data_IF_223008185084
#
_entry.id   IF_223008185084
#
_cell.length_a   1.000
_cell.length_b   1.000
_cell.length_c   1.000
_cell.angle_alpha   90.00
_cell.angle_beta   90.00
_cell.angle_gamma   90.00
#
_symmetry.space_group_name_H-M   'P 1'
#
loop_
_entity.id
_entity.type
_entity.pdbx_description
1 polymer ?
#
# COMPACT_ATOMS: atom_id res chain seq x y z
N UNK A 1 46.37 -12.58 32.67
CA UNK A 1 45.99 -11.56 32.73
C UNK A 1 45.10 -11.46 33.30
N UNK A 2 44.50 -10.71 34.30
CA UNK A 2 42.72 -10.51 34.68
C UNK A 2 42.49 -8.92 34.84
N UNK A 3 42.06 -8.39 33.57
CA UNK A 3 41.30 -7.58 33.12
C UNK A 3 40.61 -6.81 33.66
N UNK A 4 41.07 -6.00 34.38
CA UNK A 4 39.96 -4.88 35.32
C UNK A 4 39.15 -4.41 34.25
N UNK A 5 38.06 -3.67 34.85
CA UNK A 5 36.89 -3.05 34.47
C UNK A 5 37.25 -1.63 34.76
N UNK A 6 37.13 -0.52 33.86
CA UNK A 6 37.84 0.53 33.36
C UNK A 6 39.01 0.82 34.16
N UNK A 7 40.02 -0.20 33.66
CA UNK A 7 41.48 0.14 32.92
C UNK A 7 41.77 0.36 31.87
N UNK A 8 43.06 1.64 31.96
CA UNK A 8 43.21 1.93 30.34
C UNK A 8 43.99 0.72 29.80
N UNK A 9 43.88 0.53 28.84
CA UNK A 9 44.63 -0.74 27.96
C UNK A 9 45.34 -0.07 27.17
N UNK A 10 46.47 0.46 26.60
CA UNK A 10 47.40 0.77 25.14
C UNK A 10 47.08 -0.48 24.81
N UNK A 11 46.64 -0.38 23.57
CA UNK A 11 46.61 -1.11 22.05
C UNK A 11 47.46 -0.28 21.36
N UNK A 12 48.01 -0.94 20.25
CA UNK A 12 48.80 -0.92 19.01
C UNK A 12 47.98 -2.01 17.96
N UNK A 13 47.46 -1.39 16.82
CA UNK A 13 47.65 -2.31 15.64
C UNK A 13 48.45 -1.76 14.39
N UNK A 14 48.73 -2.44 13.60
CA UNK A 14 49.20 -2.73 12.60
C UNK A 14 48.24 -2.85 11.44
N UNK A 15 48.33 -2.37 9.91
CA UNK A 15 47.64 -2.02 9.25
C UNK A 15 48.54 -3.01 8.07
N UNK A 16 48.65 -3.77 7.15
CA UNK A 16 49.23 -4.83 5.98
C UNK A 16 48.63 -3.96 5.01
N UNK A 17 48.55 -3.35 3.78
CA UNK A 17 47.71 -3.34 2.41
C UNK A 17 48.12 -4.02 1.91
N UNK A 18 47.45 -5.23 1.28
CA UNK A 18 47.34 -6.54 0.31
C UNK A 18 47.06 -6.33 -0.77
N UNK A 19 47.92 -6.13 -2.00
CA UNK A 19 46.96 -5.90 -3.50
C UNK A 19 46.12 -7.03 -3.67
N UNK A 20 44.91 -6.31 -4.15
CA UNK A 20 44.10 -7.40 -4.70
C UNK A 20 43.78 -7.72 -5.50
N UNK A 21 43.84 -9.07 -6.71
CA UNK A 21 43.21 -9.27 -7.72
C UNK A 21 41.88 -8.61 -8.75
N UNK A 22 40.90 -8.39 -7.38
CA UNK A 22 39.61 -8.07 -7.29
C UNK A 22 39.47 -6.38 -7.87
N UNK A 23 38.91 -6.34 -9.06
CA UNK A 23 38.46 -5.00 -8.90
C UNK A 23 38.17 -4.34 -8.17
N UNK A 24 38.09 -2.91 -7.89
CA UNK A 24 37.21 -2.11 -6.93
C UNK A 24 35.55 -2.38 -7.00
N UNK A 25 34.85 -2.14 -8.26
CA UNK A 25 33.64 -2.64 -7.99
C UNK A 25 32.80 -4.03 -7.87
N UNK A 26 33.46 -4.83 -7.89
CA UNK A 26 33.45 -6.46 -7.24
C UNK A 26 33.61 -6.67 -5.77
N UNK A 27 34.33 -5.40 -5.26
CA UNK A 27 35.03 -6.18 -3.80
C UNK A 27 33.57 -6.24 -3.02
N UNK A 28 32.43 -5.95 -3.46
CA UNK A 28 31.58 -6.10 -2.39
C UNK A 28 30.42 -7.03 -2.57
N UNK A 29 30.82 -7.94 -3.71
CA UNK A 29 30.30 -8.68 -4.28
C UNK A 29 30.07 -9.81 -3.31
N UNK A 30 31.29 -10.46 -2.38
CA UNK A 30 31.37 -11.38 -1.56
C UNK A 30 30.16 -11.09 0.22
N UNK A 31 29.86 -9.73 0.53
CA UNK A 31 29.43 -9.42 1.25
C UNK A 31 27.75 -9.29 0.91
N UNK A 32 27.33 -9.39 -0.37
CA UNK A 32 26.25 -9.16 -1.16
C UNK A 32 25.50 -10.61 -1.52
N UNK A 33 26.56 -11.31 -1.18
CA UNK A 33 25.70 -12.73 -1.40
C UNK A 33 25.29 -13.12 -0.60
N UNK A 34 23.98 -13.18 -0.65
CA UNK A 34 22.57 -13.47 0.19
C UNK A 34 22.50 -15.54 -0.36
N UNK A 35 22.66 -16.25 0.95
CA UNK A 35 21.98 -17.51 0.89
C UNK A 35 20.80 -17.61 0.95
N UNK A 36 20.06 -18.44 0.03
CA UNK A 36 18.85 -18.50 0.28
C UNK A 36 17.89 -18.20 -0.82
N UNK A 37 18.39 -18.13 -2.10
CA UNK A 37 17.73 -17.79 -3.43
C UNK A 37 16.66 -18.61 -3.56
N UNK A 38 16.66 -19.94 -3.45
CA UNK A 38 16.04 -21.19 -3.68
C UNK A 38 14.59 -20.80 -2.65
N UNK A 39 14.43 -20.20 -1.89
CA UNK A 39 13.70 -20.05 -0.82
C UNK A 39 12.85 -18.76 -1.01
N UNK A 40 13.56 -17.65 -1.98
CA UNK A 40 12.95 -16.72 -2.51
C UNK A 40 12.03 -17.11 -4.01
N UNK A 41 13.07 -18.20 -4.74
CA UNK A 41 12.17 -18.68 -5.82
C UNK A 41 10.78 -18.96 -5.53
N UNK A 42 10.46 -19.81 -4.64
CA UNK A 42 9.68 -20.78 -3.89
C UNK A 42 8.59 -19.75 -3.45
N UNK A 43 8.62 -18.34 -2.92
CA UNK A 43 7.93 -17.65 -2.60
C UNK A 43 7.20 -16.92 -3.56
N UNK A 44 7.92 -16.59 -4.51
CA UNK A 44 7.23 -15.65 -6.14
C UNK A 44 6.64 -17.16 -6.79
N UNK A 45 6.76 -18.12 -6.64
CA UNK A 45 5.59 -19.55 -7.15
C UNK A 45 4.54 -19.49 -6.33
N UNK A 46 4.56 -19.24 -5.05
CA UNK A 46 3.41 -19.49 -4.39
C UNK A 46 2.49 -18.18 -4.77
N UNK A 47 3.04 -17.58 -4.61
CA UNK A 47 2.69 -16.34 -4.84
C UNK A 47 1.58 -16.38 -6.09
N UNK A 48 2.66 -16.44 -7.10
CA UNK A 48 2.10 -16.99 -8.70
C UNK A 48 0.67 -17.57 -8.85
N UNK A 49 0.91 -18.64 -7.69
CA UNK A 49 -0.43 -20.04 -7.46
C UNK A 49 -1.85 -18.99 -7.14
N UNK A 50 -1.44 -18.22 -5.87
CA UNK A 50 -2.28 -17.32 -5.42
C UNK A 50 -3.04 -16.64 -6.73
N UNK A 51 -2.40 -15.84 -7.00
CA UNK A 51 -2.64 -14.81 -8.39
C UNK A 51 -3.67 -15.43 -9.23
N UNK A 52 -3.00 -16.70 -10.03
CA UNK A 52 -3.70 -17.45 -11.09
C UNK A 52 -5.03 -17.99 -10.51
N UNK A 53 -5.52 -18.41 -9.40
CA UNK A 53 -6.42 -18.54 -8.57
C UNK A 53 -7.44 -17.65 -8.47
N UNK A 54 -6.73 -16.55 -8.16
CA UNK A 54 -7.54 -15.55 -8.09
C UNK A 54 -8.14 -14.67 -9.50
N UNK A 55 -7.21 -14.72 -10.25
CA UNK A 55 -7.25 -14.56 -11.66
C UNK A 55 -8.50 -15.17 -12.23
N UNK A 56 -8.59 -16.06 -11.87
CA UNK A 56 -9.76 -17.16 -12.25
C UNK A 56 -10.67 -17.19 -11.81
N UNK A 57 -11.02 -16.25 -10.40
CA UNK A 57 -12.45 -15.85 -10.36
C UNK A 57 -12.91 -15.16 -10.99
N UNK A 58 -11.87 -14.03 -11.00
CA UNK A 58 -11.92 -12.59 -11.93
C UNK A 58 -12.59 -13.09 -13.26
N UNK A 59 -11.69 -13.99 -14.10
CA UNK A 59 -12.36 -14.11 -15.32
C UNK A 59 -12.96 -15.01 -15.61
N UNK A 60 -13.79 -15.65 -14.44
CA UNK A 60 -15.48 -16.21 -14.35
C UNK A 60 -15.96 -15.27 -14.10
N UNK A 61 -15.82 -13.99 -13.03
CA UNK A 61 -16.74 -12.99 -13.25
C UNK A 61 -16.99 -12.52 -14.27
N UNK A 62 -15.61 -11.86 -14.78
CA UNK A 62 -15.88 -11.37 -16.25
C UNK A 62 -16.74 -11.89 -17.50
N UNK A 63 -16.38 -13.10 -17.82
CA UNK A 63 -16.78 -14.34 -18.71
C UNK A 63 -18.04 -14.06 -18.01
N UNK A 64 -18.68 -14.20 -17.25
CA UNK A 64 -20.12 -14.09 -16.71
C UNK A 64 -21.10 -13.18 -17.20
N UNK A 65 -20.50 -11.76 -16.97
CA UNK A 65 -20.83 -10.70 -16.77
C UNK A 65 -20.79 -10.28 -18.24
N UNK A 66 -20.03 -10.77 -19.71
CA UNK A 66 -19.73 -10.65 -20.73
C UNK A 66 -20.89 -11.29 -21.86
N UNK A 67 -20.61 -13.04 -21.06
CA UNK A 67 -21.56 -14.09 -21.78
C UNK A 67 -23.06 -13.84 -22.29
N UNK A 68 -23.53 -12.96 -20.63
CA UNK A 68 -24.81 -13.00 -20.33
C UNK A 68 -25.66 -11.93 -21.16
N UNK A 69 -24.62 -11.06 -21.51
CA UNK A 69 -24.50 -10.00 -22.69
C UNK A 69 -24.91 -10.62 -24.21
N UNK A 70 -24.28 -11.65 -24.18
CA UNK A 70 -24.62 -12.59 -25.67
C UNK A 70 -25.72 -13.29 -25.70
N UNK A 71 -25.94 -14.25 -24.58
CA UNK A 71 -27.14 -14.62 -24.30
C UNK A 71 -28.64 -13.90 -24.30
N UNK A 72 -28.33 -12.59 -24.14
CA UNK A 72 -29.38 -11.77 -24.28
C UNK A 72 -30.10 -11.66 -25.82
N UNK A 73 -29.47 -12.11 -26.75
CA UNK A 73 -29.17 -12.15 -28.14
C UNK A 73 -29.98 -13.55 -28.27
N UNK A 74 -29.46 -14.61 -27.78
CA UNK A 74 -29.98 -16.11 -27.98
C UNK A 74 -30.95 -16.21 -27.08
N UNK A 75 -32.29 -16.16 -27.23
CA UNK A 75 -33.44 -16.95 -26.69
C UNK A 75 -33.24 -18.47 -26.89
N UNK A 76 -33.64 -19.14 -25.88
CA UNK A 76 -33.28 -20.67 -25.30
C UNK A 76 -32.52 -20.98 -24.59
N UNK A 77 -32.43 -21.03 -23.31
CA UNK A 77 -32.57 -22.46 -22.62
C UNK A 77 -33.05 -22.41 -20.92
N UNK A 78 -33.86 -23.09 -20.26
CA UNK A 78 -33.99 -23.85 -19.10
C UNK A 78 -34.37 -22.55 -17.81
N UNK A 79 -35.40 -23.36 -17.47
CA UNK A 79 -35.52 -22.61 -15.89
C UNK A 79 -34.68 -22.42 -14.81
N UNK A 80 -33.89 -23.83 -14.76
CA UNK A 80 -32.94 -24.41 -14.21
C UNK A 80 -31.69 -22.89 -13.69
N UNK A 81 -31.54 -22.00 -14.80
CA UNK A 81 -30.59 -21.11 -15.07
C UNK A 81 -31.24 -19.94 -14.47
N UNK A 82 -32.57 -19.51 -14.75
CA UNK A 82 -33.20 -18.47 -14.05
C UNK A 82 -33.17 -18.26 -12.74
N UNK A 83 -33.20 -19.35 -11.57
CA UNK A 83 -33.93 -19.64 -10.33
C UNK A 83 -31.98 -19.32 -9.59
N UNK A 84 -30.74 -19.80 -10.11
CA UNK A 84 -29.77 -19.74 -9.53
C UNK A 84 -28.99 -18.39 -10.06
N UNK A 85 -29.87 -17.66 -11.16
CA UNK A 85 -29.37 -16.57 -11.71
C UNK A 85 -30.48 -15.12 -10.64
N UNK A 86 -31.28 -15.66 -10.03
CA UNK A 86 -32.17 -14.68 -9.50
C UNK A 86 -31.06 -13.91 -7.85
N UNK A 87 -30.99 -15.43 -7.70
CA UNK A 87 -30.00 -14.91 -6.27
C UNK A 87 -28.46 -14.38 -6.31
N UNK A 88 -28.23 -14.37 -7.87
CA UNK A 88 -27.10 -13.77 -8.09
C UNK A 88 -27.21 -12.12 -9.02
N UNK A 89 -28.17 -12.22 -8.89
CA UNK A 89 -28.21 -10.84 -9.98
C UNK A 89 -28.21 -9.54 -8.78
N UNK A 90 -28.15 -9.44 -7.72
CA UNK A 90 -28.44 -8.11 -6.74
C UNK A 90 -27.63 -6.91 -7.15
N UNK A 91 -26.68 -7.20 -7.58
CA UNK A 91 -25.86 -5.99 -8.42
C UNK A 91 -26.53 -5.70 -9.29
N UNK A 92 -27.30 -6.23 -9.97
CA UNK A 92 -28.24 -5.21 -11.07
C UNK A 92 -29.61 -4.09 -10.35
N UNK A 93 -29.48 -4.79 -9.38
CA UNK A 93 -30.32 -3.95 -8.47
C UNK A 93 -30.43 -2.78 -7.58
N UNK A 94 -28.63 -2.62 -7.60
CA UNK A 94 -28.12 -1.66 -6.83
C UNK A 94 -27.71 -0.64 -8.41
N UNK A 95 -27.99 -0.99 -9.57
CA UNK A 95 -27.81 0.74 -10.01
C UNK A 95 -27.95 1.52 -10.04
N UNK A 96 -28.83 1.75 -9.43
CA UNK A 96 -29.37 3.26 -8.90
C UNK A 96 -28.87 3.95 -7.44
N UNK A 97 -28.13 3.12 -6.84
CA UNK A 97 -27.34 3.59 -5.67
C UNK A 97 -25.89 3.69 -5.68
N UNK A 98 -25.63 2.54 -6.52
CA UNK A 98 -24.19 2.38 -6.64
C UNK A 98 -22.60 3.58 -6.56
N UNK A 99 -23.04 4.09 -7.26
CA UNK A 99 -21.85 5.63 -7.96
C UNK A 99 -23.02 7.02 -6.13
N UNK A 100 -23.08 6.44 -5.51
CA UNK A 100 -23.66 7.36 -4.47
C UNK A 100 -22.36 7.74 -3.34
N UNK A 101 -22.27 8.88 -3.13
CA UNK A 101 -20.99 9.35 -2.63
C UNK A 101 -20.96 8.59 -1.13
N UNK A 102 -19.59 8.12 -0.89
CA UNK A 102 -19.54 6.96 0.65
C UNK A 102 -19.61 8.03 1.89
N UNK A 103 -19.50 7.72 3.00
CA UNK A 103 -19.69 8.31 4.34
C UNK A 103 -18.25 8.91 3.98
N UNK A 104 -17.74 10.33 4.77
CA UNK A 104 -16.97 10.73 4.84
C UNK A 104 -15.72 10.75 3.57
N UNK A 105 -16.39 11.68 2.26
CA UNK A 105 -15.57 11.24 0.91
C UNK A 105 -14.72 12.16 0.98
N UNK A 106 -14.16 12.96 1.86
CA UNK A 106 -13.08 13.46 1.59
C UNK A 106 -11.77 12.82 2.47
N UNK A 107 -12.29 11.92 2.96
CA UNK A 107 -10.99 11.05 3.68
C UNK A 107 -10.74 10.33 2.99
N UNK A 108 -11.58 9.61 2.18
CA UNK A 108 -11.27 8.58 0.81
C UNK A 108 -10.89 9.36 -0.21
N UNK A 109 -10.69 10.41 -0.49
CA UNK A 109 -10.05 11.74 -1.23
C UNK A 109 -8.54 11.52 -0.48
N UNK A 110 -8.38 12.04 0.71
CA UNK A 110 -7.01 12.25 0.77
C UNK A 110 -6.45 10.74 1.02
N UNK A 111 -6.56 9.50 1.53
CA UNK A 111 -5.93 8.25 1.59
C UNK A 111 -5.14 8.06 0.41
N UNK A 112 -6.44 8.06 -0.32
CA UNK A 112 -6.14 7.41 -1.98
C UNK A 112 -5.42 7.97 -2.52
N UNK A 113 -5.49 10.11 -2.46
CA UNK A 113 -4.03 10.52 -2.60
C UNK A 113 -2.75 10.21 -2.59
N UNK A 114 -2.87 9.66 -0.95
CA UNK A 114 -1.28 9.52 -0.41
C UNK A 114 -1.03 8.50 -0.61
N UNK A 115 -1.81 7.51 -0.86
CA UNK A 115 -1.52 6.05 -1.25
C UNK A 115 -0.75 5.65 -2.47
N UNK A 116 -1.50 6.74 -3.62
CA UNK A 116 -0.93 6.42 -4.93
C UNK A 116 0.77 6.91 -4.58
N UNK A 117 0.52 8.28 -3.80
CA UNK A 117 2.04 8.96 -3.85
C UNK A 117 3.14 8.13 -3.11
N UNK A 118 2.93 7.42 -1.72
CA UNK A 118 3.36 6.09 -1.39
C UNK A 118 3.55 5.15 -2.40
N UNK A 119 2.72 4.40 -3.18
CA UNK A 119 3.41 3.49 -3.79
C UNK A 119 4.04 3.90 -5.10
N UNK A 120 3.71 4.95 -5.97
CA UNK A 120 4.71 5.50 -6.87
C UNK A 120 6.03 5.84 -6.40
N UNK A 121 6.11 6.15 -4.84
CA UNK A 121 7.50 6.54 -4.56
C UNK A 121 8.16 4.76 -4.44
N UNK A 122 7.55 4.12 -3.62
CA UNK A 122 7.57 2.66 -3.99
C UNK A 122 8.26 2.32 -4.71
N UNK A 123 7.75 2.14 -5.92
CA UNK A 123 7.81 1.24 -7.12
C UNK A 123 9.00 2.03 -7.98
N UNK A 124 9.06 3.52 -8.02
CA UNK A 124 10.20 4.26 -8.56
C UNK A 124 11.60 3.98 -7.59
N UNK A 125 11.51 3.86 -6.77
CA UNK A 125 12.89 3.60 -5.71
C UNK A 125 13.28 2.39 -5.86
N UNK A 126 12.41 1.36 -5.76
CA UNK A 126 12.87 0.04 -6.03
C UNK A 126 13.87 -0.59 -7.31
N UNK A 127 12.50 0.54 -8.12
CA UNK A 127 13.24 0.44 -9.98
C UNK A 127 14.44 0.63 -9.75
N UNK A 128 14.13 2.09 -9.46
CA UNK A 128 15.81 2.55 -9.29
C UNK A 128 17.02 1.73 -9.10
N UNK A 129 16.81 1.06 -7.59
CA UNK A 129 17.42 -0.02 -6.59
C UNK A 129 18.08 -1.17 -7.64
N UNK A 130 16.76 -1.64 -8.13
CA UNK A 130 17.19 -3.23 -8.82
C UNK A 130 18.04 -2.62 -10.30
N UNK A 131 17.90 -1.55 -10.87
CA UNK A 131 18.86 -1.09 -12.26
C UNK A 131 20.05 -1.01 -11.69
N UNK A 132 20.57 -0.66 -10.12
CA UNK A 132 21.46 -0.68 -9.57
C UNK A 132 22.06 0.72 -9.24
N UNK A 133 21.19 1.93 -9.30
CA UNK A 133 21.61 3.66 -9.23
C UNK A 133 21.78 3.79 -7.56
N UNK A 134 21.07 2.47 -7.01
CA UNK A 134 20.80 3.22 -5.52
C UNK A 134 21.85 1.66 -5.06
N UNK A 135 23.08 1.69 -4.78
CA UNK A 135 23.62 0.74 -4.22
C UNK A 135 23.66 0.95 -2.30
N UNK A 136 23.63 -0.41 -1.71
CA UNK A 136 23.71 -0.71 -0.51
C UNK A 136 25.25 0.24 0.27
N UNK A 137 26.40 -0.17 -0.68
CA UNK A 137 27.22 1.02 -0.76
C UNK A 137 27.35 2.19 -0.17
N UNK A 138 26.56 3.09 -0.72
CA UNK A 138 26.31 4.53 -0.25
C UNK A 138 25.57 4.87 0.44
N UNK A 139 25.81 5.21 2.04
CA UNK A 139 25.07 5.18 3.12
C UNK A 139 24.20 6.55 2.86
N UNK A 140 22.81 5.66 3.25
CA UNK A 140 21.72 6.78 3.49
C UNK A 140 21.08 6.96 1.48
N UNK A 141 21.77 6.88 0.58
CA UNK A 141 21.03 7.00 -0.70
C UNK A 141 20.14 6.83 -0.96
N UNK A 142 19.65 5.32 -0.60
CA UNK A 142 18.14 4.91 -0.36
C UNK A 142 16.94 5.67 -0.09
N UNK A 143 17.23 5.91 1.54
CA UNK A 143 16.35 7.14 1.96
C UNK A 143 16.51 8.21 1.37
N UNK A 144 17.61 9.15 1.41
CA UNK A 144 17.25 9.93 0.28
C UNK A 144 16.81 10.08 -1.12
N UNK A 145 16.89 9.06 -1.71
CA UNK A 145 16.22 9.02 -2.91
C UNK A 145 14.49 8.70 -2.45
N UNK A 146 14.13 8.00 -1.53
CA UNK A 146 12.59 8.17 -1.36
C UNK A 146 12.12 9.06 -0.77
N UNK A 147 13.02 10.52 0.26
CA UNK A 147 12.70 10.91 0.16
C UNK A 147 12.50 12.16 -0.74
N UNK A 148 13.34 12.37 -1.82
CA UNK A 148 13.07 12.84 -3.10
C UNK A 148 12.06 12.38 -4.30
N UNK A 149 11.96 11.00 -4.34
CA UNK A 149 10.67 10.87 -4.88
C UNK A 149 9.22 11.48 -4.36
N UNK A 150 9.17 10.96 -3.11
CA UNK A 150 7.98 11.39 -2.47
C UNK A 150 7.46 12.50 -2.78
N UNK A 151 8.56 13.39 -2.66
CA UNK A 151 8.06 15.26 -2.60
C UNK A 151 7.71 15.64 -4.14
N UNK A 152 8.68 14.81 -5.18
CA UNK A 152 7.83 15.01 -6.69
C UNK A 152 6.48 14.36 -6.69
N UNK A 153 6.25 13.27 -6.29
CA UNK A 153 5.28 12.36 -6.50
C UNK A 153 4.01 12.99 -5.72
N UNK A 154 4.28 14.24 -4.87
CA UNK A 154 3.31 14.98 -4.09
C UNK A 154 2.32 15.50 -5.47
N UNK A 155 3.01 15.34 -6.66
CA UNK A 155 1.88 16.42 -7.76
C UNK A 155 0.75 15.40 -8.16
N UNK A 156 0.95 13.99 -7.98
CA UNK A 156 0.44 12.83 -8.38
C UNK A 156 -0.55 12.80 -7.44
N UNK A 157 -0.15 12.70 -6.20
CA UNK A 157 -0.82 12.73 -5.01
C UNK A 157 -2.55 13.48 -5.03
N UNK A 158 -2.06 14.72 -5.41
CA UNK A 158 -3.00 16.08 -5.45
C UNK A 158 -3.72 15.90 -6.41
N UNK A 159 -3.11 15.35 -7.62
CA UNK A 159 -4.10 14.91 -8.98
C UNK A 159 -5.06 14.29 -8.38
N UNK A 160 -4.74 13.29 -8.07
CA UNK A 160 -5.78 11.71 -8.35
C UNK A 160 -6.65 12.40 -7.03
N UNK A 161 -5.78 12.27 -5.75
CA UNK A 161 -6.89 12.96 -4.72
C UNK A 161 -7.99 14.08 -5.27
N UNK A 162 -7.52 15.24 -5.90
CA UNK A 162 -8.74 16.05 -6.34
C UNK A 162 -9.43 15.23 -7.58
N UNK A 163 -8.86 14.71 -8.57
CA UNK A 163 -9.95 14.09 -9.17
C UNK A 163 -11.27 13.24 -8.89
N UNK A 164 -10.44 12.57 -7.51
CA UNK A 164 -11.68 11.40 -7.38
C UNK A 164 -12.27 12.37 -6.15
N UNK A 165 -12.29 13.32 -5.99
CA UNK A 165 -13.32 14.44 -5.22
C UNK A 165 -14.00 14.69 -6.23
N UNK A 166 -13.73 15.45 -7.20
CA UNK A 166 -14.67 15.91 -8.46
C UNK A 166 -14.98 14.62 -9.02
N UNK A 167 -15.20 13.72 -9.08
CA UNK A 167 -16.19 12.60 -9.55
C UNK A 167 -16.51 12.13 -8.49
N UNK A 168 -16.63 12.17 -7.18
CA UNK A 168 -17.67 11.48 -6.21
C UNK A 168 -18.66 13.15 -6.03
N UNK A 169 -18.11 14.07 -6.46
CA UNK A 169 -18.81 15.53 -6.45
C UNK A 169 -19.64 15.91 -7.27
N UNK A 170 -19.88 14.72 -8.38
CA UNK A 170 -20.48 14.55 -9.93
C UNK A 170 -19.95 16.11 -10.81
N UNK A 171 -18.55 16.08 -10.65
CA UNK A 171 -17.89 17.56 -11.40
C UNK A 171 -17.40 19.07 -10.92
N UNK A 172 -18.64 18.92 -9.66
CA UNK A 172 -18.34 19.84 -8.91
C UNK A 172 -16.87 20.36 -8.27
N UNK A 173 -15.98 21.04 -8.60
CA UNK A 173 -14.49 21.35 -7.92
C UNK A 173 -14.60 22.09 -6.69
N UNK A 174 -15.44 22.69 -6.30
CA UNK A 174 -15.58 23.39 -5.03
C UNK A 174 -14.84 22.56 -3.61
N UNK A 175 -14.06 23.05 -3.11
CA UNK A 175 -12.82 22.66 -2.02
C UNK A 175 -12.00 21.76 -2.72
N UNK A 176 -11.71 22.03 -4.02
CA UNK A 176 -10.38 21.41 -3.89
C UNK A 176 -9.22 21.73 -3.72
N UNK A 177 -9.18 23.11 -2.92
CA UNK A 177 -8.00 23.36 -2.01
C UNK A 177 -7.86 22.52 -0.69
N UNK A 178 -8.77 22.57 -0.24
CA UNK A 178 -9.02 21.60 1.03
C UNK A 178 -8.73 20.27 1.15
N UNK A 179 -8.96 19.66 -0.07
CA UNK A 179 -8.62 18.38 -0.50
C UNK A 179 -7.13 18.31 -0.82
N UNK A 180 -6.55 19.16 -1.38
CA UNK A 180 -5.10 19.28 -1.61
C UNK A 180 -4.08 19.36 -0.85
N UNK A 181 -4.81 20.24 0.18
CA UNK A 181 -4.36 20.58 1.84
C UNK A 181 -3.69 19.43 2.41
N UNK A 182 -5.31 18.89 2.88
CA UNK A 182 -5.01 17.95 3.28
C UNK A 182 -4.28 16.47 2.97
N UNK A 183 -4.57 16.20 1.68
CA UNK A 183 -3.51 15.12 1.48
C UNK A 183 -2.22 15.33 1.87
N UNK A 184 -1.34 16.88 1.46
CA UNK A 184 -0.14 17.45 1.64
C UNK A 184 0.02 16.96 3.03
N UNK A 185 -0.78 16.67 3.90
CA UNK A 185 -0.55 17.21 5.69
C UNK A 185 -1.02 15.65 6.01
N UNK A 186 -1.61 14.88 5.76
CA UNK A 186 -2.02 13.32 6.27
C UNK A 186 -1.08 12.32 6.49
N UNK A 187 -1.04 12.18 5.53
CA UNK A 187 0.30 11.05 5.90
C UNK A 187 1.29 11.73 6.42
N UNK A 188 2.06 12.78 5.97
CA UNK A 188 3.69 13.35 6.58
C UNK A 188 3.21 13.76 7.81
N UNK A 189 1.72 14.15 8.39
CA UNK A 189 1.60 14.81 9.86
C UNK A 189 1.35 13.66 10.64
N UNK A 190 0.83 12.48 10.27
CA UNK A 190 1.44 11.03 11.02
C UNK A 190 2.51 10.49 11.47
N UNK A 191 3.44 11.08 10.09
CA UNK A 191 4.94 10.43 10.07
C UNK A 191 5.45 11.31 11.38
N UNK A 192 5.38 12.67 10.88
CA UNK A 192 5.95 14.04 11.97
C UNK A 192 5.46 13.79 13.49
N UNK A 193 4.47 12.78 13.73
CA UNK A 193 3.97 12.62 14.56
C UNK A 193 4.69 11.86 15.67
N UNK A 194 4.84 10.49 14.54
CA UNK A 194 5.15 9.09 15.59
C UNK A 194 7.04 9.41 15.33
N UNK A 195 7.43 10.41 14.63
CA UNK A 195 8.96 10.52 14.24
C UNK A 195 9.34 11.36 15.53
N UNK A 196 8.39 12.37 15.80
CA UNK A 196 8.99 13.41 16.94
C UNK A 196 8.73 12.76 18.38
N UNK A 197 7.27 12.00 18.39
CA UNK A 197 7.55 11.26 19.68
C UNK A 197 8.18 10.24 20.07
N UNK A 198 8.95 9.65 19.02
CA UNK A 198 10.05 8.59 19.17
C UNK A 198 11.65 9.14 19.63
N UNK A 199 11.46 10.40 18.54
CA UNK A 199 12.56 11.11 19.10
C UNK A 199 12.68 11.74 21.03
N UNK A 200 11.93 12.13 20.84
CA UNK A 200 11.63 12.96 22.23
C UNK A 200 12.09 11.54 23.16
N UNK A 201 11.94 10.34 23.10
CA UNK A 201 12.19 9.16 23.92
C UNK A 201 13.64 9.03 23.95
N UNK A 202 14.40 9.15 22.62
CA UNK A 202 15.84 9.15 22.19
C UNK A 202 16.70 9.89 23.05
N UNK A 203 15.95 11.35 22.66
CA UNK A 203 16.71 12.62 23.83
C UNK A 203 16.69 12.28 25.01
N UNK A 204 15.71 11.68 25.56
CA UNK A 204 15.29 11.39 27.21
C UNK A 204 16.51 10.14 27.72
N UNK A 205 16.91 8.93 26.49
CA UNK A 205 17.50 8.04 26.70
C UNK A 205 19.10 8.27 26.85
N UNK A 206 19.69 9.96 25.99
CA UNK A 206 20.56 10.95 25.66
C UNK A 206 21.25 9.63 24.78
N UNK A 207 20.74 9.46 23.50
CA UNK A 207 21.20 8.11 22.59
C UNK A 207 21.87 9.21 21.62
N UNK A 208 22.77 8.84 20.69
CA UNK A 208 23.92 9.19 19.92
C UNK A 208 22.61 8.78 18.31
N UNK A 209 21.38 8.06 18.52
CA UNK A 209 20.42 7.72 17.39
C UNK A 209 19.54 8.93 17.29
N UNK A 210 19.54 10.08 18.16
CA UNK A 210 18.51 10.59 18.30
C UNK A 210 18.67 12.09 17.07
N UNK A 211 17.92 12.59 16.67
CA UNK A 211 17.58 13.21 15.25
C UNK A 211 18.20 14.43 15.69
N UNK A 212 18.65 15.31 15.45
CA UNK A 212 19.14 17.03 15.97
C UNK A 212 17.95 17.53 15.15
N UNK A 213 17.72 18.64 16.31
CA UNK A 213 16.84 19.90 15.85
C UNK A 213 16.96 20.56 14.51
N UNK A 214 17.95 20.84 14.12
CA UNK A 214 18.19 20.91 12.92
C UNK A 214 18.06 20.35 11.89
N UNK A 215 17.85 18.80 11.85
CA UNK A 215 17.33 17.98 10.74
C UNK A 215 15.43 18.12 10.76
N UNK A 216 15.05 18.41 12.30
CA UNK A 216 13.55 18.39 12.13
C UNK A 216 13.11 19.92 11.28
N UNK A 217 13.63 21.21 11.46
CA UNK A 217 13.55 22.61 10.73
C UNK A 217 14.04 21.59 8.96
N UNK A 218 14.79 21.01 8.70
CA UNK A 218 15.10 20.73 7.44
C UNK A 218 13.79 20.06 6.38
N UNK A 219 13.36 19.46 7.62
CA UNK A 219 12.16 18.18 6.93
C UNK A 219 11.14 18.90 6.76
N UNK A 220 10.46 19.96 7.91
CA UNK A 220 9.32 20.93 7.65
C UNK A 220 9.88 21.59 6.67
N UNK A 221 10.84 22.31 6.23
CA UNK A 221 10.98 23.48 5.21
C UNK A 221 11.02 22.33 4.01
N UNK A 222 11.31 21.10 4.08
CA UNK A 222 10.80 20.15 3.01
C UNK A 222 9.38 20.08 2.47
N UNK A 223 9.01 19.47 3.69
CA UNK A 223 7.77 19.42 3.96
C UNK A 223 6.57 21.10 3.45
N UNK A 224 6.92 21.88 4.06
CA UNK A 224 6.06 22.78 3.94
C UNK A 224 5.91 23.77 2.39
N UNK A 225 7.54 23.65 2.27
CA UNK A 225 7.94 24.69 1.03
C UNK A 225 7.98 24.45 -0.14
N UNK A 226 8.43 22.75 -0.27
CA UNK A 226 7.98 21.95 -1.42
C UNK A 226 7.28 21.13 -1.60
N UNK A 227 6.75 20.01 -0.31
CA UNK A 227 5.87 18.87 -1.10
C UNK A 227 4.58 19.42 -0.98
N UNK A 228 4.07 20.55 0.07
CA UNK A 228 2.72 21.20 0.30
C UNK A 228 2.54 22.02 -1.24
N UNK A 229 3.46 22.70 -2.10
CA UNK A 229 3.29 23.29 -3.15
C UNK A 229 2.84 22.15 -4.31
N UNK A 230 3.68 21.44 -4.15
CA UNK A 230 3.99 20.28 -5.58
C UNK A 230 2.66 19.89 -5.35
N UNK A 231 2.14 19.32 -3.99
CA UNK A 231 0.54 18.90 -4.51
C UNK A 231 -0.20 19.90 -4.62
N UNK A 232 -0.28 20.81 -4.54
CA UNK A 232 -1.27 21.73 -4.80
C UNK A 232 -1.48 22.17 -6.55
N UNK A 233 0.04 22.26 -6.57
CA UNK A 233 -0.38 21.45 -8.32
C UNK A 233 -0.97 21.14 -8.87
N UNK A 234 -0.55 19.55 -8.22
CA UNK A 234 -1.30 18.71 -8.65
C UNK A 234 -2.59 18.70 -8.51
N UNK A 235 -3.47 19.18 -7.15
CA UNK A 235 -4.98 19.50 -7.33
C UNK A 235 -5.04 20.46 -8.07
N UNK A 236 -4.39 21.15 -8.56
CA UNK A 236 -4.84 22.56 -9.60
C UNK A 236 -5.39 22.13 -11.09
N UNK A 237 -4.39 21.08 -11.19
CA UNK A 237 -4.37 20.09 -12.61
C UNK A 237 -5.37 19.09 -12.33
N UNK A 238 -5.77 18.40 -11.33
CA UNK A 238 -6.67 17.99 -11.39
C UNK A 238 -8.35 18.29 -11.29
N UNK A 239 -8.11 19.73 -10.49
CA UNK A 239 -9.64 20.62 -10.47
C UNK A 239 -10.18 20.78 -12.06
N UNK A 240 -9.07 21.10 -13.14
CA UNK A 240 -8.64 21.36 -14.64
C UNK A 240 -9.21 20.05 -14.99
N UNK A 241 -8.99 19.09 -15.24
CA UNK A 241 -9.05 17.74 -15.63
C UNK A 241 -10.56 17.29 -15.91
N UNK A 242 -10.78 16.69 -16.81
CA UNK A 242 -12.31 16.41 -16.72
C UNK A 242 -12.72 14.95 -15.88
N UNK A 243 -13.94 15.38 -15.35
CA UNK A 243 -14.00 14.23 -14.15
C UNK A 243 -14.98 13.17 -14.79
N UNK A 244 -14.53 12.14 -13.96
CA UNK A 244 -15.07 10.98 -14.66
C UNK A 244 -17.30 10.86 -14.46
N UNK A 245 -17.68 10.67 -15.82
CA UNK A 245 -18.69 10.55 -15.62
C UNK A 245 -19.49 9.18 -14.86
N UNK A 246 -20.16 9.47 -14.47
CA UNK A 246 -21.00 7.82 -13.88
C UNK A 246 -22.02 7.53 -14.48
N UNK A 247 -21.80 6.30 -15.61
CA UNK A 247 -22.50 5.48 -15.66
C UNK A 247 -24.27 5.52 -16.32
N UNK A 248 -24.80 5.63 -14.25
CA UNK A 248 -25.95 5.51 -14.23
C UNK A 248 -26.18 7.10 -13.43
N UNK A 249 -27.51 7.19 -13.52
CA UNK A 249 -27.93 8.02 -12.68
C UNK A 249 -28.58 7.61 -10.99
N UNK A 250 -28.00 8.00 -9.97
CA UNK A 250 -28.35 7.83 -9.14
C UNK A 250 -29.54 8.05 -8.40
N UNK A 251 -30.49 7.59 -7.84
CA UNK A 251 -32.00 7.88 -6.90
C UNK A 251 -31.93 8.91 -5.86
N UNK A 252 -32.76 9.37 -5.29
CA UNK A 252 -32.93 10.36 -4.67
C UNK A 252 -32.76 9.51 -3.20
N UNK A 253 -33.54 8.31 -3.40
CA UNK A 253 -34.13 7.42 -2.17
C UNK A 253 -32.72 6.58 -1.85
N UNK A 254 -32.30 6.39 -0.98
CA UNK A 254 -31.23 5.27 -0.74
C UNK A 254 -31.83 3.99 -0.54
N UNK A 255 -31.85 2.96 -1.52
CA UNK A 255 -32.13 1.51 -1.16
C UNK A 255 -31.80 0.92 -0.19
N UNK A 256 -32.71 0.64 0.73
CA UNK A 256 -32.36 -0.46 1.99
C UNK A 256 -31.78 -1.65 1.52
N UNK A 257 -30.53 -2.00 2.79
CA UNK A 257 -29.50 -3.05 2.58
C UNK A 257 -30.30 -4.30 3.23
N UNK A 258 -30.63 -5.38 2.42
CA UNK A 258 -30.92 -6.57 3.16
C UNK A 258 -30.33 -7.22 4.15
N UNK A 259 -30.80 -7.70 5.21
CA UNK A 259 -30.24 -8.10 6.87
C UNK A 259 -29.15 -9.36 5.94
N UNK A 260 -27.82 -9.26 5.95
CA UNK A 260 -26.46 -9.90 5.65
C UNK A 260 -26.58 -11.55 6.91
N UNK A 261 -26.51 -12.68 6.02
CA UNK A 261 -26.06 -13.62 7.21
C UNK A 261 -25.05 -13.41 8.12
N UNK A 262 -23.88 -12.69 7.33
CA UNK A 262 -22.31 -12.47 7.89
C UNK A 262 -22.60 -11.14 7.95
N UNK A 263 -21.69 -10.64 8.76
CA UNK A 263 -20.89 -9.45 9.39
C UNK A 263 -20.12 -9.09 8.00
N UNK A 264 -20.22 -7.82 7.17
CA UNK A 264 -19.55 -7.58 5.79
C UNK A 264 -18.01 -7.69 5.96
N UNK A 265 -18.07 -6.58 7.44
CA UNK A 265 -17.01 -6.21 7.66
C UNK A 265 -15.70 -7.76 8.10
N UNK A 266 -16.34 -8.22 8.71
CA UNK A 266 -15.57 -9.73 8.82
C UNK A 266 -15.39 -10.18 7.74
N UNK A 267 -15.70 -10.43 6.31
CA UNK A 267 -15.07 -10.45 5.57
C UNK A 267 -14.00 -9.62 4.93
N UNK A 268 -14.19 -8.18 4.98
CA UNK A 268 -13.31 -7.38 4.73
C UNK A 268 -11.92 -7.85 5.23
N UNK A 269 -11.74 -7.69 6.85
CA UNK A 269 -10.96 -7.68 7.72
C UNK A 269 -10.04 -9.40 7.23
N UNK A 270 -10.70 -10.52 7.02
CA UNK A 270 -10.15 -11.52 6.39
C UNK A 270 -9.67 -11.82 5.13
N UNK A 271 -10.02 -11.14 4.29
CA UNK A 271 -9.38 -10.68 3.30
C UNK A 271 -8.19 -10.16 3.02
N UNK A 272 -7.74 -9.62 3.89
CA UNK A 272 -6.05 -9.29 3.91
C UNK A 272 -5.49 -10.52 4.05
N UNK A 273 -5.81 -11.90 4.93
CA UNK A 273 -4.67 -12.82 4.75
C UNK A 273 -4.06 -13.52 3.25
N UNK A 274 -5.01 -13.08 2.49
CA UNK A 274 -3.94 -13.25 1.30
C UNK A 274 -3.57 -12.53 1.06
N UNK A 275 -3.57 -11.11 0.33
CA UNK A 275 -2.33 -10.76 0.06
C UNK A 275 -1.14 -10.56 0.88
N UNK A 276 -1.64 -11.15 2.49
CA UNK A 276 -0.31 -11.49 4.16
C UNK A 276 0.11 -12.49 3.45
N UNK A 277 -0.27 -13.44 2.96
CA UNK A 277 -0.16 -15.07 2.43
C UNK A 277 1.45 -14.69 1.55
N UNK A 278 1.08 -14.06 0.21
CA UNK A 278 1.75 -13.29 -0.67
C UNK A 278 3.21 -12.48 -0.22
N UNK A 279 3.07 -11.81 0.51
CA UNK A 279 3.78 -10.81 1.43
C UNK A 279 5.49 -11.84 2.41
N UNK A 280 4.36 -12.68 3.08
CA UNK A 280 4.80 -13.61 4.35
C UNK A 280 6.33 -13.83 4.20
N UNK A 281 6.93 -14.57 3.38
CA UNK A 281 8.21 -14.82 3.14
C UNK A 281 9.26 -13.53 2.98
N UNK A 282 8.59 -12.60 2.03
CA UNK A 282 9.68 -11.76 2.24
C UNK A 282 9.41 -10.90 2.78
N UNK A 283 8.30 -10.56 3.80
CA UNK A 283 8.61 -9.75 5.01
C UNK A 283 9.25 -10.23 6.21
N UNK A 284 9.85 -11.76 5.98
CA UNK A 284 10.50 -12.17 6.94
C UNK A 284 11.97 -11.37 7.00
N UNK A 285 12.53 -11.57 5.30
CA UNK A 285 13.41 -11.72 5.21
C UNK A 285 13.70 -9.68 4.88
N UNK A 286 12.83 -8.67 4.65
CA UNK A 286 12.62 -7.49 4.82
C UNK A 286 12.98 -7.67 6.30
N UNK A 287 12.22 -7.67 7.53
CA UNK A 287 12.27 -6.90 8.65
C UNK A 287 13.59 -8.11 9.45
N UNK A 288 14.47 -9.20 8.60
CA UNK A 288 15.21 -9.16 8.76
C UNK A 288 16.97 -8.56 8.58
N UNK A 289 16.62 -7.91 7.72
CA UNK A 289 17.18 -7.22 6.89
C UNK A 289 17.38 -5.95 7.76
N UNK A 290 16.52 -5.13 8.00
CA UNK A 290 16.26 -4.16 8.57
C UNK A 290 16.18 -3.70 10.46
N UNK A 291 16.05 -5.26 11.21
CA UNK A 291 16.61 -5.24 12.49
C UNK A 291 17.67 -6.16 12.73
N UNK A 292 18.08 -6.88 12.30
CA UNK A 292 19.27 -8.20 12.37
C UNK A 292 20.65 -7.47 11.65
N UNK A 293 20.31 -6.10 10.91
CA UNK A 293 21.65 -5.96 10.30
C UNK A 293 22.15 -6.78 9.02
N UNK A 294 21.51 -7.51 9.02
CA UNK A 294 21.24 -8.78 7.20
C UNK A 294 21.29 -7.89 5.76
N UNK A 295 22.56 -8.07 4.95
CA UNK A 295 22.55 -7.15 3.67
C UNK A 295 21.31 -7.57 2.98
N UNK A 296 20.43 -7.24 2.60
CA UNK A 296 18.80 -7.20 1.63
C UNK A 296 19.31 -6.77 0.17
N UNK A 297 20.31 -7.50 -0.65
CA UNK A 297 20.65 -7.16 -2.21
C UNK A 297 20.32 -7.86 -2.97
N UNK A 298 18.59 -7.74 -3.23
CA UNK A 298 17.47 -8.43 -4.22
C UNK A 298 16.84 -7.64 -4.51
N UNK A 299 17.13 -6.14 -5.16
CA UNK A 299 15.88 -5.13 -5.22
C UNK A 299 15.08 -5.75 -6.34
N UNK A 300 15.75 -6.63 -7.32
CA UNK A 300 15.02 -6.87 -8.50
C UNK A 300 14.30 -7.97 -8.06
N UNK A 301 14.43 -8.63 -6.93
CA UNK A 301 13.19 -9.91 -6.45
C UNK A 301 12.27 -8.58 -5.83
N UNK A 302 12.35 -7.75 -4.98
CA UNK A 302 11.72 -7.20 -4.17
C UNK A 302 10.82 -6.23 -5.27
N UNK A 303 11.24 -6.02 -6.06
CA UNK A 303 10.64 -5.03 -7.58
C UNK A 303 9.47 -5.87 -8.05
N UNK A 304 9.97 -7.39 -8.27
CA UNK A 304 8.81 -8.75 -8.51
C UNK A 304 7.49 -8.68 -7.32
N UNK A 305 7.86 -8.87 -6.28
CA UNK A 305 6.90 -9.10 -5.05
C UNK A 305 6.23 -7.97 -4.97
N UNK A 306 6.76 -7.03 -5.25
CA UNK A 306 6.18 -4.84 -5.39
C UNK A 306 5.03 -5.64 -6.41
N UNK A 307 4.96 -6.17 -7.58
CA UNK A 307 4.40 -6.03 -8.67
C UNK A 307 3.35 -7.14 -8.34
N UNK A 308 3.47 -8.37 -7.96
CA UNK A 308 2.62 -9.57 -7.78
C UNK A 308 1.70 -9.16 -6.17
N UNK A 309 2.24 -8.02 -5.28
CA UNK A 309 1.22 -7.16 -4.11
C UNK A 309 0.24 -6.69 -4.98
N UNK A 310 0.81 -5.44 -5.69
CA UNK A 310 -0.22 -5.13 -6.36
C UNK A 310 -1.20 -5.69 -7.42
N UNK A 311 -1.03 -7.01 -8.04
CA UNK A 311 -2.04 -7.70 -8.21
C UNK A 311 -3.02 -8.33 -7.74
N UNK A 312 -2.40 -9.12 -6.62
CA UNK A 312 -3.05 -9.44 -5.66
C UNK A 312 -3.86 -8.84 -4.77
N UNK A 313 -3.80 -7.49 -4.27
CA UNK A 313 -3.89 -6.40 -3.78
C UNK A 313 -5.60 -6.14 -5.12
N UNK A 314 -5.28 -5.78 -5.98
CA UNK A 314 -6.45 -5.63 -6.73
C UNK A 314 -7.26 -6.44 -6.83
N UNK A 315 -7.36 -8.32 -7.12
CA UNK A 315 -8.21 -8.83 -7.63
C UNK A 315 -9.22 -9.36 -6.21
N UNK A 316 -8.32 -8.84 -4.73
CA UNK A 316 -8.94 -10.10 -3.85
C UNK A 316 -9.95 -8.28 -3.61
N UNK A 317 -9.91 -6.97 -3.73
CA UNK A 317 -10.46 -5.95 -3.56
C UNK A 317 -11.54 -6.18 -4.91
N UNK A 318 -11.29 -6.69 -6.05
CA UNK A 318 -12.20 -6.89 -7.46
C UNK A 318 -13.44 -7.70 -6.60
N UNK A 319 -12.73 -9.12 -6.67
CA UNK A 319 -13.64 -10.31 -5.92
C UNK A 319 -14.63 -9.78 -4.91
N UNK A 320 -14.09 -9.19 -3.93
CA UNK A 320 -15.06 -8.58 -2.89
C UNK A 320 -16.07 -7.89 -2.75
N UNK A 321 -15.74 -6.92 -3.94
CA UNK A 321 -16.51 -6.01 -4.31
C UNK A 321 -17.95 -6.39 -5.34
N UNK A 322 -17.35 -7.03 -5.64
CA UNK A 322 -18.06 -7.97 -6.71
C UNK A 322 -19.45 -8.80 -5.74
N UNK A 323 -18.81 -9.43 -5.03
CA UNK A 323 -19.63 -10.14 -3.91
C UNK A 323 -20.61 -9.04 -3.27
N UNK A 324 -20.25 -8.00 -2.83
CA UNK A 324 -20.58 -7.45 -1.90
C UNK A 324 -22.06 -6.64 -2.81
N UNK A 325 -21.71 -6.88 -4.06
CA UNK A 325 -22.76 -6.07 -5.20
C UNK A 325 -24.10 -7.15 -5.25
N UNK A 326 -23.29 -8.58 -5.28
CA UNK A 326 -23.88 -9.38 -5.86
C UNK A 326 -25.37 -9.57 -4.42
N UNK A 327 -24.45 -9.38 -3.05
CA UNK A 327 -25.51 -9.23 -1.99
C UNK A 327 -26.85 -7.67 -1.55
N UNK A 328 -26.80 -6.94 -2.84
CA UNK A 328 -27.54 -5.44 -2.55
C UNK A 328 -26.71 -4.81 -1.63
N UNK A 329 -25.31 -5.19 -1.40
CA UNK A 329 -24.98 -4.03 -0.60
C UNK A 329 -23.98 -3.46 -1.51
N UNK A 330 -24.77 -1.69 -1.65
CA UNK A 330 -23.79 -0.59 -2.53
C UNK A 330 -22.51 0.40 -2.12
N UNK A 331 -22.88 -0.34 -0.58
CA UNK A 331 -21.60 0.58 0.39
C UNK A 331 -20.37 0.59 0.27
N UNK A 332 -19.67 0.00 -0.96
CA UNK A 332 -18.64 -0.74 -1.38
C UNK A 332 -17.36 -0.34 -1.60
N UNK A 333 -17.18 1.49 -1.48
CA UNK A 333 -16.06 2.15 -1.11
C UNK A 333 -15.12 2.51 -0.62
N UNK A 334 -15.86 2.12 0.77
CA UNK A 334 -14.82 2.18 1.61
C UNK A 334 -14.49 0.31 2.37
N UNK A 335 -15.08 -0.63 1.75
CA UNK A 335 -15.06 -1.67 1.95
C UNK A 335 -14.31 -2.78 0.72
N UNK A 336 -13.88 -1.93 -0.40
CA UNK A 336 -12.80 -1.98 -1.43
C UNK A 336 -11.80 -1.50 -1.19
N UNK A 337 -11.30 -0.36 -0.13
CA UNK A 337 -10.44 0.49 0.20
C UNK A 337 -9.85 -0.61 1.11
N UNK A 338 -10.60 -0.82 1.90
CA UNK A 338 -10.16 -1.77 3.34
C UNK A 338 -9.26 -3.52 2.96
N UNK A 339 -10.52 -4.04 2.27
CA UNK A 339 -9.90 -5.54 1.71
C UNK A 339 -8.52 -5.66 1.51
N UNK A 340 -8.44 -4.29 0.59
CA UNK A 340 -6.50 -4.64 0.64
C UNK A 340 -5.56 -4.07 1.64
N UNK A 341 -6.29 -3.03 1.98
CA UNK A 341 -6.05 -2.37 3.08
C UNK A 341 -5.76 -3.28 4.28
N UNK A 342 -6.38 -3.89 5.18
CA UNK A 342 -6.45 -4.65 6.13
C UNK A 342 -5.17 -5.71 6.08
N UNK A 343 -4.34 -6.10 4.95
CA UNK A 343 -3.23 -7.15 5.02
C UNK A 343 -2.65 -6.02 6.09
N UNK A 344 -2.63 -4.57 6.05
CA UNK A 344 -1.58 -3.37 7.10
C UNK A 344 -1.68 -4.47 8.50
N UNK A 345 -2.56 -4.60 8.81
CA UNK A 345 -3.01 -5.07 10.26
C UNK A 345 -2.31 -6.92 10.54
N UNK A 346 -2.37 -7.42 9.41
CA UNK A 346 -1.56 -8.73 9.45
C UNK A 346 -0.30 -8.75 9.68
N UNK A 347 0.51 -7.43 9.09
CA UNK A 347 1.60 -7.22 8.87
C UNK A 347 2.31 -6.66 10.30
N UNK A 348 1.52 -6.13 10.66
CA UNK A 348 1.40 -5.29 12.18
C UNK A 348 1.32 -6.36 13.41
N UNK A 349 0.07 -7.23 12.91
CA UNK A 349 0.62 -8.28 14.56
C UNK A 349 2.03 -9.30 14.12
N UNK A 350 2.23 -9.61 12.92
CA UNK A 350 3.54 -10.17 12.72
C UNK A 350 4.73 -9.29 12.78
N UNK A 351 4.68 -8.08 12.73
CA UNK A 351 5.87 -7.57 13.63
C UNK A 351 5.80 -7.65 15.23
N UNK A 352 4.74 -7.76 15.63
CA UNK A 352 4.76 -8.17 17.34
C UNK A 352 5.20 -9.56 17.52
N UNK A 353 4.68 -10.59 16.85
CA UNK A 353 5.02 -11.82 16.74
C UNK A 353 6.60 -11.88 16.78
N UNK A 354 7.12 -11.16 15.57
CA UNK A 354 8.54 -10.67 15.41
C UNK A 354 9.61 -10.33 16.06
N UNK A 355 8.88 -9.51 17.13
CA UNK A 355 9.60 -8.36 18.38
C UNK A 355 9.59 -9.85 19.67
N UNK A 356 8.55 -10.48 19.84
CA UNK A 356 8.52 -11.39 21.24
C UNK A 356 8.89 -12.68 20.75
N UNK A 357 9.35 -13.38 19.74
CA UNK A 357 9.81 -14.57 19.77
C UNK A 357 11.41 -14.54 18.54
N UNK A 358 11.57 -13.73 17.43
CA UNK A 358 12.63 -13.33 17.21
C UNK A 358 14.06 -12.59 17.37
N UNK A 359 13.28 -11.55 18.07
CA UNK A 359 14.38 -10.05 18.17
C UNK A 359 14.20 -10.21 19.99
N UNK A 360 14.78 -11.48 20.60
CA UNK A 360 15.78 -11.74 21.54
C UNK A 360 16.33 -10.72 22.07
N UNK A 361 17.63 -10.35 21.41
CA UNK A 361 18.48 -9.53 21.93
C UNK A 361 18.23 -7.94 21.49
N UNK A 362 17.01 -8.11 21.23
CA UNK A 362 16.56 -6.24 22.31
C UNK A 362 16.19 -5.95 23.08
N UNK A 363 17.04 -5.43 24.07
CA UNK A 363 17.02 -5.04 25.17
C UNK A 363 16.43 -3.59 25.33
N UNK A 364 15.59 -3.56 26.70
CA UNK A 364 15.11 -2.28 27.06
C UNK A 364 13.99 -1.83 26.82
N UNK A 365 12.96 -1.32 27.44
CA UNK A 365 11.30 -0.49 27.02
C UNK A 365 11.43 0.61 25.88
N UNK A 366 12.41 1.47 25.78
CA UNK A 366 13.02 2.78 24.88
C UNK A 366 13.44 1.38 23.34
N UNK A 367 13.95 0.27 23.35
CA UNK A 367 14.33 -0.17 21.87
C UNK A 367 12.95 -0.60 21.21
N UNK A 368 12.39 -1.69 22.51
CA UNK A 368 10.85 -2.16 21.69
C UNK A 368 9.73 -0.96 21.54
N UNK A 369 9.55 0.11 22.32
CA UNK A 369 8.66 1.10 21.46
C UNK A 369 9.54 1.63 20.16
N UNK A 370 10.66 2.06 20.09
CA UNK A 370 11.54 2.38 18.56
C UNK A 370 11.11 1.80 17.65
N UNK A 371 11.12 0.16 17.64
CA UNK A 371 10.49 -0.85 17.32
C UNK A 371 9.17 -0.78 16.42
N UNK A 372 8.19 -0.33 17.54
CA UNK A 372 6.82 -0.50 17.49
C UNK A 372 6.17 0.81 16.71
N UNK A 373 7.19 1.61 16.90
CA UNK A 373 6.60 2.71 16.62
C UNK A 373 7.17 3.22 14.75
N UNK A 374 8.15 2.59 14.65
CA UNK A 374 8.50 2.24 13.01
C UNK A 374 7.69 1.81 12.69
N UNK A 375 7.29 0.10 12.77
CA UNK A 375 6.62 -0.51 12.84
C UNK A 375 4.86 0.03 12.44
N UNK A 376 4.81 0.29 13.35
CA UNK A 376 3.08 1.31 13.31
C UNK A 376 3.69 2.20 12.12
N UNK A 377 4.42 3.31 11.70
CA UNK A 377 4.64 4.04 10.68
C UNK A 377 4.79 3.06 9.56
N UNK A 378 5.04 2.00 9.41
CA UNK A 378 5.85 1.37 7.95
C UNK A 378 4.08 0.67 7.81
N UNK A 379 3.38 0.27 8.92
CA UNK A 379 1.93 -0.53 8.11
C UNK A 379 0.80 0.31 7.74
N UNK A 380 1.04 2.00 8.55
CA UNK A 380 -0.01 3.18 8.34
C UNK A 380 0.34 3.29 6.64
N UNK A 381 2.01 3.18 5.95
CA UNK A 381 2.51 3.01 4.58
C UNK A 381 1.36 2.43 3.82
N UNK A 382 1.82 1.05 4.22
CA UNK A 382 1.08 0.09 3.60
C UNK A 382 -0.45 -0.13 3.57
N UNK A 383 -0.87 -0.23 4.44
CA UNK A 383 -2.14 0.16 4.65
C UNK A 383 -3.12 1.41 3.30
N UNK A 384 -2.50 2.36 3.25
CA UNK A 384 -2.73 3.22 2.22
C UNK A 384 -2.38 2.94 0.91
N UNK A 385 -1.31 2.68 0.62
CA UNK A 385 -0.80 1.99 -0.22
C UNK A 385 -1.61 1.00 -0.85
N UNK A 386 -1.68 -0.46 -0.18
CA UNK A 386 -2.50 -1.40 -0.73
C UNK A 386 -4.18 -1.07 -0.68
N UNK A 387 -4.56 -0.20 0.01
CA UNK A 387 -5.70 0.02 -0.01
C UNK A 387 -6.17 1.25 -1.16
N UNK A 388 -5.43 1.78 -2.07
CA UNK A 388 -5.51 2.96 -2.79
C UNK A 388 -5.46 1.61 -4.12
N UNK A 389 -4.82 0.28 -4.22
CA UNK A 389 -5.04 -0.51 -4.92
C UNK A 389 -5.84 -1.14 -5.25
N UNK A 390 -6.75 -1.24 -3.96
CA UNK A 390 -7.94 -2.06 -4.30
C UNK A 390 -9.47 -1.31 -4.73
N UNK A 391 -8.96 0.32 -3.55
CA UNK A 391 -10.14 1.41 -4.41
C UNK A 391 -9.89 1.48 -5.81
N UNK A 392 -8.81 1.82 -6.31
CA UNK A 392 -8.86 2.20 -7.66
C UNK A 392 -9.07 0.99 -8.31
N UNK A 393 -8.53 0.06 -8.07
CA UNK A 393 -9.17 -1.68 -9.23
C UNK A 393 -10.55 -1.60 -9.17
N UNK A 394 -11.41 -1.54 -8.40
CA UNK A 394 -12.74 -1.52 -7.76
C UNK A 394 -13.94 -0.65 -8.82
N UNK A 395 -13.47 0.44 -8.28
CA UNK A 395 -13.94 2.07 -8.88
C UNK A 395 -13.88 1.47 -10.75
N UNK A 396 -12.72 0.80 -11.24
CA UNK A 396 -12.70 0.86 -12.69
C UNK A 396 -13.64 -0.19 -13.39
N UNK A 397 -13.81 -1.58 -11.79
CA UNK A 397 -14.11 -2.19 -12.30
C UNK A 397 -15.74 -2.13 -12.71
N UNK A 398 -16.39 -1.20 -10.87
CA UNK A 398 -18.05 -0.98 -10.98
C UNK A 398 -17.97 -0.22 -12.14
N UNK A 399 -17.18 0.70 -12.36
CA UNK A 399 -17.41 1.77 -13.76
C UNK A 399 -17.73 0.78 -14.88
N UNK A 400 -16.60 0.11 -15.50
CA UNK A 400 -16.99 -1.18 -15.87
C UNK A 400 -18.77 -2.03 -16.01
N UNK A 401 -18.62 -2.34 -15.06
CA UNK A 401 -19.81 -3.16 -15.06
C UNK A 401 -21.30 -2.60 -15.33
N UNK A 402 -21.13 -0.99 -14.85
CA UNK A 402 -22.07 -0.48 -14.64
C UNK A 402 -22.75 0.25 -16.00
N UNK A 403 -21.24 0.31 -16.64
CA UNK A 403 -21.48 0.95 -18.08
C UNK A 403 -21.95 -0.18 -19.27
N UNK A 404 -21.83 -1.22 -19.15
CA UNK A 404 -22.19 -2.21 -19.74
C UNK A 404 -23.86 -2.66 -19.95
N UNK A 405 -24.53 -1.89 -18.66
CA UNK A 405 -25.81 -2.14 -18.61
C UNK A 405 -26.51 -0.95 -19.26
N UNK A 406 -26.80 -1.13 -20.42
CA UNK A 406 -28.00 -0.29 -21.65
C UNK A 406 -29.22 0.21 -20.29
N UNK A 407 -29.08 1.37 -19.63
CA UNK A 407 -30.31 2.09 -19.15
C UNK A 407 -30.65 2.13 -20.58
N UNK A 408 -32.29 1.54 -20.78
CA UNK A 408 -33.47 1.83 -21.83
C UNK A 408 -34.10 3.08 -21.03
#
# INVERSE_FOLDING_TARGET
MSIKENEPIVYTYEVNFVESDIKWPSRWDAYLKMEGAKVHWFSILNSLMVIAFLAGIVFVILLRTVRRDLTKYEELDSEAQAQMNEELSGWKLVVSDVFRAPSNPMLLCIMVGDGVQILGMAVVTILFAALGFMSPASRGTLITGMLFFYLVLGILAGYVGVRVWKTIKCGDHSGWVAVSWRVACFFPGIAFLILTTLNFLLWGSHSTGAIPFSLFVVLLLLWFCISVPLTLVGGFLGAKAPHIEYPVRTNQIPREIPPQKYPSWLLVLGAGTLPFGTLFIELFFIMSSIWMGRVYYVFGFLFVVLLLLVIVCAEVSLVLTYMHLCVEDWKWWWKSFFSSGSVAIYIFLYSINYLIFDLKSLSGPVSATLYIGYSLFMVIAIMLATGTVGFISSFCFVHYLFSSVKAD
#
